data_IF_039113875807
#
_entry.id   IF_039113875807
#
_cell.length_a   1.000
_cell.length_b   1.000
_cell.length_c   1.000
_cell.angle_alpha   90.00
_cell.angle_beta   90.00
_cell.angle_gamma   90.00
#
_symmetry.space_group_name_H-M   'P 1'
#
loop_
_entity.id
_entity.type
_entity.pdbx_description
1 polymer ?
#
# COMPACT_ATOMS: atom_id res chain seq x y z
N UNK A 1 13.22 -15.83 8.35
CA UNK A 1 12.32 -15.16 9.53
C UNK A 1 11.06 -14.33 9.77
N UNK A 2 10.25 -14.24 10.56
CA UNK A 2 8.85 -13.44 10.48
C UNK A 2 8.82 -11.90 11.43
N UNK A 3 8.45 -11.28 11.14
CA UNK A 3 8.37 -10.06 11.55
C UNK A 3 7.07 -9.95 12.79
N UNK A 4 7.68 -9.79 13.76
CA UNK A 4 6.47 -9.75 15.42
C UNK A 4 5.87 -8.54 15.92
N UNK A 5 4.76 -8.31 15.70
CA UNK A 5 4.30 -7.17 16.14
C UNK A 5 3.86 -7.35 18.09
N UNK A 6 4.05 -6.40 18.56
CA UNK A 6 3.97 -6.51 19.96
C UNK A 6 2.82 -5.47 20.12
N UNK A 7 1.79 -6.20 21.67
CA UNK A 7 0.62 -5.47 22.34
C UNK A 7 0.89 -3.69 22.20
N UNK A 8 2.26 -3.22 22.30
CA UNK A 8 2.34 -1.92 22.76
C UNK A 8 2.47 -0.99 21.22
N UNK A 9 2.47 -1.75 20.36
CA UNK A 9 2.69 -1.11 19.17
C UNK A 9 4.51 -1.32 18.40
N UNK A 10 5.05 -2.26 19.43
CA UNK A 10 6.49 -2.19 18.19
C UNK A 10 6.74 -3.46 17.80
N UNK A 11 7.85 -3.34 17.10
CA UNK A 11 8.02 -4.33 15.89
C UNK A 11 9.33 -5.02 16.28
N UNK A 12 9.36 -6.34 16.20
CA UNK A 12 10.35 -7.57 16.13
C UNK A 12 11.16 -7.45 14.71
N UNK A 13 11.72 -7.03 13.98
CA UNK A 13 12.57 -7.30 12.60
C UNK A 13 13.56 -7.95 12.59
N UNK A 14 13.68 -8.94 12.01
CA UNK A 14 15.25 -10.10 11.30
C UNK A 14 15.66 -8.83 11.26
N UNK A 15 17.03 -8.84 10.97
CA UNK A 15 18.03 -8.19 10.67
C UNK A 15 18.58 -9.45 9.99
N UNK A 16 19.28 -8.97 8.63
CA UNK A 16 20.37 -9.97 7.69
C UNK A 16 21.63 -9.50 8.46
N UNK A 17 22.38 -10.47 8.93
CA UNK A 17 23.96 -10.33 9.21
C UNK A 17 24.59 -9.58 7.95
N UNK A 18 24.99 -8.26 8.32
CA UNK A 18 26.14 -7.61 7.23
C UNK A 18 27.23 -9.10 6.15
N UNK A 19 27.03 -9.57 5.36
CA UNK A 19 28.13 -10.31 5.16
C UNK A 19 29.50 -9.33 4.97
N UNK A 20 30.27 -9.92 6.06
CA UNK A 20 31.82 -8.85 6.57
C UNK A 20 32.46 -9.58 4.87
N UNK A 21 32.61 -8.28 4.12
CA UNK A 21 33.56 -8.25 2.68
C UNK A 21 34.57 -8.60 3.19
N UNK A 22 35.36 -9.76 3.40
CA UNK A 22 36.66 -10.37 3.58
C UNK A 22 37.54 -9.75 3.02
N UNK A 23 38.42 -8.51 3.55
CA UNK A 23 39.16 -8.07 2.37
C UNK A 23 40.07 -8.90 1.71
N UNK A 24 39.62 -8.81 0.71
CA UNK A 24 40.72 -9.36 -0.56
C UNK A 24 42.77 -8.36 -0.62
N UNK A 25 43.08 -8.54 0.37
CA UNK A 25 44.65 -8.50 0.74
C UNK A 25 45.17 -9.51 -0.17
N UNK A 26 46.02 -9.91 -1.10
CA UNK A 26 46.60 -10.55 -1.81
C UNK A 26 48.37 -10.26 -1.43
N UNK A 27 48.60 -11.16 -0.35
CA UNK A 27 49.91 -11.07 0.29
C UNK A 27 50.33 -12.21 1.25
N UNK A 28 50.42 -13.48 0.67
CA UNK A 28 51.66 -14.11 1.38
C UNK A 28 51.82 -14.53 2.53
N UNK A 29 51.39 -15.71 3.42
CA UNK A 29 52.80 -17.00 3.21
C UNK A 29 52.18 -17.81 4.83
N UNK A 30 52.09 -19.02 4.35
CA UNK A 30 51.88 -20.25 4.91
C UNK A 30 52.15 -20.21 6.87
N UNK A 31 50.69 -21.25 7.64
CA UNK A 31 51.23 -21.19 8.45
C UNK A 31 49.61 -22.29 8.71
N UNK A 32 49.41 -23.21 8.69
CA UNK A 32 49.24 -24.33 9.23
C UNK A 32 48.20 -24.74 10.57
N UNK A 33 46.95 -24.82 10.53
CA UNK A 33 45.83 -25.19 11.43
C UNK A 33 44.48 -25.28 10.76
N UNK A 34 44.15 -26.97 11.37
CA UNK A 34 42.92 -27.23 11.28
C UNK A 34 41.80 -26.64 11.55
N UNK A 35 40.80 -25.74 11.01
CA UNK A 35 40.05 -25.18 11.50
C UNK A 35 38.78 -25.12 10.52
N UNK A 36 38.07 -26.46 10.72
CA UNK A 36 37.09 -26.56 10.02
C UNK A 36 36.18 -25.11 10.11
N UNK A 37 35.93 -24.70 8.71
CA UNK A 37 34.49 -24.03 8.69
C UNK A 37 33.62 -24.25 9.43
N UNK A 38 33.23 -23.84 10.36
CA UNK A 38 31.56 -23.71 11.03
C UNK A 38 30.89 -22.81 10.55
N UNK A 39 29.57 -23.16 9.58
CA UNK A 39 28.77 -22.29 8.94
C UNK A 39 28.11 -21.28 10.41
N UNK A 40 28.60 -20.04 10.27
CA UNK A 40 27.85 -19.12 11.51
C UNK A 40 26.56 -19.09 11.44
N UNK A 41 25.86 -20.52 11.60
CA UNK A 41 24.91 -20.66 11.98
C UNK A 41 24.14 -19.60 13.69
N UNK A 42 24.55 -18.73 13.26
CA UNK A 42 23.97 -17.55 14.69
C UNK A 42 22.01 -17.47 14.42
N UNK A 43 22.06 -17.24 15.47
CA UNK A 43 20.84 -16.38 15.57
C UNK A 43 20.09 -15.53 14.75
N UNK A 44 19.46 -15.18 13.84
CA UNK A 44 19.84 -13.72 13.26
C UNK A 44 19.12 -12.88 14.24
N UNK A 45 19.98 -11.82 14.11
CA UNK A 45 19.64 -10.68 14.92
C UNK A 45 18.58 -10.16 14.78
N UNK A 46 17.93 -9.70 15.74
CA UNK A 46 16.35 -9.18 15.46
C UNK A 46 16.42 -7.10 16.19
N UNK A 47 16.26 -6.59 15.41
CA UNK A 47 16.15 -5.15 15.65
C UNK A 47 14.56 -4.94 16.18
N UNK A 48 14.52 -4.03 17.52
CA UNK A 48 13.12 -3.33 17.85
C UNK A 48 13.00 -2.26 17.15
N UNK A 49 11.87 -2.06 16.69
CA UNK A 49 11.71 -0.69 16.29
C UNK A 49 10.21 0.43 17.11
N UNK A 50 10.06 1.49 17.00
CA UNK A 50 9.54 1.97 17.94
C UNK A 50 8.37 2.99 17.14
N UNK A 51 7.07 2.56 17.22
CA UNK A 51 6.49 3.58 16.29
C UNK A 51 7.08 5.14 16.15
N UNK A 52 7.12 5.46 14.53
CA UNK A 52 7.53 6.91 14.46
C UNK A 52 8.93 6.47 14.20
N UNK A 53 10.20 5.50 14.57
CA UNK A 53 11.12 5.79 13.78
C UNK A 53 11.26 5.06 12.33
N UNK A 54 12.20 5.57 11.86
CA UNK A 54 12.88 5.49 10.26
C UNK A 54 12.62 4.23 10.38
N UNK A 55 12.20 3.50 9.09
CA UNK A 55 11.79 1.70 8.54
C UNK A 55 10.68 1.33 10.15
N UNK A 56 10.21 1.78 10.83
CA UNK A 56 8.73 1.43 11.33
C UNK A 56 7.80 1.00 10.25
N UNK A 57 7.36 1.81 9.50
CA UNK A 57 6.32 1.98 8.61
C UNK A 57 6.73 0.78 7.11
N UNK A 58 7.52 0.83 6.96
CA UNK A 58 7.84 -0.09 5.75
C UNK A 58 8.05 -1.76 6.49
N UNK A 59 8.50 -1.69 7.71
CA UNK A 59 8.30 -3.29 8.67
C UNK A 59 6.75 -3.77 9.07
N UNK A 60 5.95 -2.30 9.25
CA UNK A 60 4.77 -2.58 9.24
C UNK A 60 4.42 -3.14 8.57
N UNK A 61 4.65 -2.26 7.18
CA UNK A 61 3.74 -3.02 5.86
C UNK A 61 4.28 -4.53 5.09
N UNK A 62 5.28 -4.50 5.37
CA UNK A 62 6.13 -6.11 5.15
C UNK A 62 5.69 -7.31 6.70
N UNK A 63 5.25 -6.58 7.39
CA UNK A 63 4.28 -7.49 8.72
C UNK A 63 3.03 -7.90 8.35
N UNK A 64 2.47 -6.45 7.86
CA UNK A 64 0.98 -6.94 7.17
C UNK A 64 0.84 -8.27 5.89
N UNK A 65 2.06 -8.09 4.79
CA UNK A 65 1.67 -8.64 3.89
C UNK A 65 2.48 -9.78 4.25
N UNK A 66 3.18 -10.20 5.59
CA UNK A 66 3.33 -11.57 5.71
C UNK A 66 1.65 -12.22 6.92
N UNK A 67 1.34 -11.52 7.29
CA UNK A 67 -0.02 -11.82 8.30
C UNK A 67 -1.18 -11.93 6.72
N UNK A 68 -1.53 -11.49 5.46
CA UNK A 68 -2.49 -11.65 4.86
C UNK A 68 -1.63 -11.71 3.46
N UNK A 69 -1.06 -12.63 3.01
CA UNK A 69 -0.22 -13.47 1.93
C UNK A 69 -0.70 -12.97 0.72
N UNK A 70 -2.48 -13.45 0.80
CA UNK A 70 -3.07 -13.42 0.19
C UNK A 70 -3.56 -11.82 -0.62
N UNK A 71 -3.11 -10.81 0.30
CA UNK A 71 -3.33 -9.20 0.09
C UNK A 71 -2.34 -8.52 -0.37
N UNK A 72 -3.04 -8.52 -2.09
CA UNK A 72 -1.84 -7.53 -2.83
C UNK A 72 -1.95 -6.67 -2.40
N UNK A 73 -0.52 -5.53 -2.27
CA UNK A 73 -0.27 -4.19 -1.96
C UNK A 73 -1.45 -3.37 -3.10
N UNK A 74 -2.51 -2.73 -2.03
CA UNK A 74 -3.15 -2.27 -2.41
C UNK A 74 -2.94 -1.14 -3.07
N UNK A 75 -2.92 -1.15 -4.26
CA UNK A 75 -2.30 -0.74 -5.38
C UNK A 75 -3.84 0.21 -6.22
N UNK A 76 -4.08 1.43 -6.85
CA UNK A 76 -5.03 1.92 -7.61
C UNK A 76 -4.56 1.21 -9.04
N UNK A 77 -5.78 -0.11 -9.43
CA UNK A 77 -5.29 -0.70 -10.53
C UNK A 77 -5.69 0.24 -11.47
N UNK A 78 -5.00 0.20 -13.10
CA UNK A 78 -6.00 0.87 -13.73
C UNK A 78 -7.30 0.89 -14.14
N UNK A 79 -7.56 -0.68 -14.32
CA UNK A 79 -9.16 -0.92 -13.76
C UNK A 79 -10.22 -0.44 -12.67
N UNK A 80 -9.49 -0.91 -11.34
CA UNK A 80 -9.84 -0.02 -10.34
C UNK A 80 -10.39 1.45 -10.13
N UNK A 81 -9.30 1.99 -11.23
CA UNK A 81 -9.75 3.81 -11.57
C UNK A 81 -10.73 4.03 -12.42
N UNK A 82 -11.13 2.88 -13.76
CA UNK A 82 -11.73 3.23 -14.68
C UNK A 82 -13.13 2.99 -13.95
N UNK A 83 -13.27 1.74 -12.91
CA UNK A 83 -14.33 1.84 -12.41
C UNK A 83 -15.23 2.77 -11.34
N UNK A 84 -14.25 3.12 -10.74
CA UNK A 84 -14.45 4.93 -9.75
C UNK A 84 -14.50 5.82 -10.77
N UNK A 85 -14.29 5.96 -11.93
CA UNK A 85 -14.69 6.88 -12.69
C UNK A 85 -16.31 6.52 -13.13
N UNK A 86 -16.30 5.16 -13.85
CA UNK A 86 -17.85 5.11 -14.14
C UNK A 86 -18.69 5.18 -12.90
N UNK A 87 -18.10 4.93 -11.48
CA UNK A 87 -18.98 4.99 -10.34
C UNK A 87 -19.63 6.26 -9.64
N UNK A 88 -18.34 7.15 -10.10
CA UNK A 88 -18.48 8.48 -9.56
C UNK A 88 -19.47 9.33 -10.41
N UNK A 89 -19.32 8.92 -11.65
CA UNK A 89 -20.37 9.69 -12.78
C UNK A 89 -21.66 8.89 -13.08
N UNK A 90 -22.11 7.45 -12.60
CA UNK A 90 -23.59 6.94 -12.46
C UNK A 90 -23.82 7.91 -11.12
N UNK A 91 -22.82 7.99 -10.08
CA UNK A 91 -23.65 8.78 -8.64
C UNK A 91 -24.05 10.32 -8.77
N UNK A 92 -23.16 11.28 -9.68
CA UNK A 92 -23.33 12.05 -9.90
C UNK A 92 -24.35 12.36 -10.86
N UNK A 93 -24.79 11.31 -11.64
CA UNK A 93 -26.05 11.54 -13.06
C UNK A 93 -27.31 11.44 -12.21
N UNK A 94 -27.19 10.24 -11.38
CA UNK A 94 -28.44 9.64 -10.35
C UNK A 94 -29.30 10.70 -10.32
N UNK A 95 -30.73 11.12 -10.43
CA UNK A 95 -32.08 11.77 -9.59
C UNK A 95 -32.01 11.66 -8.09
N UNK A 96 -31.43 10.78 -7.93
CA UNK A 96 -31.90 10.66 -6.41
C UNK A 96 -29.89 10.32 -5.69
N UNK A 97 -29.12 10.57 -6.54
CA UNK A 97 -27.68 10.14 -6.06
C UNK A 97 -27.60 9.13 -5.05
N UNK A 98 -27.90 7.62 -6.04
CA UNK A 98 -27.91 6.35 -5.58
C UNK A 98 -26.72 5.73 -5.53
N UNK A 99 -26.08 6.07 -3.91
CA UNK A 99 -24.25 5.01 -3.87
C UNK A 99 -24.50 3.83 -3.89
N UNK A 100 -25.58 3.24 -2.94
CA UNK A 100 -25.37 2.07 -2.53
C UNK A 100 -25.69 1.09 -3.52
N UNK A 101 -26.72 1.14 -4.56
CA UNK A 101 -26.82 0.26 -5.86
C UNK A 101 -25.71 0.97 -6.47
N UNK A 102 -24.87 1.49 -6.85
CA UNK A 102 -23.57 1.93 -7.93
C UNK A 102 -22.93 1.58 -7.13
N UNK A 103 -22.44 1.14 -5.88
CA UNK A 103 -21.77 0.31 -5.01
C UNK A 103 -21.92 -1.52 -5.45
N UNK A 104 -23.03 -1.56 -5.24
CA UNK A 104 -23.16 -3.05 -5.31
C UNK A 104 -22.92 -3.42 -6.75
N UNK A 105 -22.96 -2.92 -7.91
CA UNK A 105 -22.54 -2.90 -9.64
C UNK A 105 -21.07 -2.71 -9.82
N UNK A 106 -20.25 -2.50 -8.81
CA UNK A 106 -18.82 -2.85 -9.00
C UNK A 106 -18.33 -4.07 -9.13
N UNK A 107 -17.35 -4.45 -9.85
CA UNK A 107 -17.05 -5.54 -10.01
C UNK A 107 -15.51 -5.99 -8.91
N UNK A 108 -14.90 -4.67 -8.84
CA UNK A 108 -13.54 -4.83 -7.75
C UNK A 108 -14.02 -3.25 -6.97
N UNK A 109 -14.85 -3.71 -6.02
CA UNK A 109 -15.20 -3.11 -4.63
C UNK A 109 -13.65 -2.12 -4.07
N UNK A 110 -12.79 -2.92 -3.81
CA UNK A 110 -11.58 -2.59 -2.89
C UNK A 110 -10.55 -1.81 -3.92
N UNK A 111 -10.05 -2.18 -5.08
CA UNK A 111 -9.60 -1.60 -6.36
C UNK A 111 -10.12 -0.11 -6.64
N UNK A 112 -11.49 0.07 -6.42
CA UNK A 112 -12.19 1.56 -6.91
C UNK A 112 -12.16 1.86 -5.57
N UNK A 113 -12.09 1.37 -4.81
CA UNK A 113 -12.04 2.15 -3.05
C UNK A 113 -10.83 3.31 -3.00
N UNK A 114 -9.77 1.95 -3.54
CA UNK A 114 -8.31 2.88 -3.45
C UNK A 114 -7.60 3.38 -4.17
N UNK A 115 -8.36 3.47 -5.31
CA UNK A 115 -8.66 5.25 -6.51
C UNK A 115 -9.43 5.55 -6.16
N UNK A 116 -9.93 5.81 -5.36
CA UNK A 116 -10.93 7.05 -4.90
C UNK A 116 -10.49 7.62 -3.62
N UNK A 117 -9.70 6.60 -2.84
CA UNK A 117 -8.74 6.84 -1.77
C UNK A 117 -7.13 8.45 -2.05
N UNK A 118 -6.69 7.37 -3.42
CA UNK A 118 -5.70 8.46 -3.88
C UNK A 118 -6.00 9.32 -4.54
N UNK A 119 -7.49 9.58 -5.06
CA UNK A 119 -7.91 10.83 -5.28
C UNK A 119 -7.94 12.28 -3.99
N UNK A 120 -8.65 11.75 -2.85
CA UNK A 120 -8.64 12.35 -1.97
C UNK A 120 -7.29 12.41 -1.43
N UNK A 121 -6.08 11.60 -1.03
CA UNK A 121 -5.03 12.18 -0.96
C UNK A 121 -4.25 13.24 -1.44
N UNK A 122 -4.32 13.13 -2.82
CA UNK A 122 -3.65 14.05 -3.88
C UNK A 122 -4.58 15.70 -3.35
N UNK A 123 -5.03 15.47 -2.71
CA UNK A 123 -5.89 16.88 -2.36
C UNK A 123 -6.81 17.68 -3.66
N UNK A 124 -7.11 18.68 -3.31
CA UNK A 124 -7.74 19.71 -4.80
C UNK A 124 -7.79 19.77 -6.39
N UNK A 125 -6.19 19.69 -6.16
CA UNK A 125 -5.63 19.39 -7.95
C UNK A 125 -5.98 17.83 -8.22
N UNK A 126 -5.50 16.43 -7.37
CA UNK A 126 -6.19 15.67 -7.75
C UNK A 126 -7.50 15.41 -8.14
N UNK A 127 -8.20 15.86 -7.23
CA UNK A 127 -9.75 15.70 -7.38
C UNK A 127 -10.44 16.25 -8.59
N UNK A 128 -9.75 17.89 -9.23
CA UNK A 128 -9.85 18.31 -10.48
C UNK A 128 -9.61 17.39 -11.19
N UNK A 129 -8.19 17.14 -11.23
CA UNK A 129 -7.60 16.41 -12.39
C UNK A 129 -8.73 15.22 -12.56
N UNK A 130 -9.47 14.76 -11.39
CA UNK A 130 -10.02 13.04 -11.21
C UNK A 130 -11.33 13.40 -12.00
N UNK A 131 -11.71 14.92 -11.58
CA UNK A 131 -13.07 15.08 -12.48
C UNK A 131 -13.29 15.58 -14.15
N UNK A 132 -12.00 16.15 -14.23
CA UNK A 132 -11.82 16.09 -16.01
C UNK A 132 -11.76 15.00 -16.66
N UNK A 133 -11.06 14.10 -16.28
CA UNK A 133 -10.83 12.72 -16.34
C UNK A 133 -12.31 11.40 -16.67
N UNK A 134 -13.28 11.97 -15.49
CA UNK A 134 -14.66 11.44 -15.47
C UNK A 134 -14.97 11.74 -16.95
N UNK A 135 -15.47 13.28 -16.89
CA UNK A 135 -15.73 13.80 -17.87
C UNK A 135 -15.34 13.56 -19.33
N UNK A 136 -13.88 13.64 -19.47
CA UNK A 136 -13.06 12.20 -21.03
C UNK A 136 -13.55 11.66 -21.20
N UNK A 137 -13.58 10.44 -19.75
CA UNK A 137 -14.00 9.02 -20.00
C UNK A 137 -15.52 8.90 -19.91
N UNK A 138 -16.32 9.36 -19.55
CA UNK A 138 -17.95 8.88 -18.94
C UNK A 138 -18.74 10.08 -20.46
N UNK A 139 -18.15 11.06 -20.43
CA UNK A 139 -19.05 12.35 -20.95
C UNK A 139 -19.21 13.29 -20.35
N UNK A 140 -19.32 14.32 -21.08
CA UNK A 140 -20.52 15.42 -20.34
C UNK A 140 -19.66 16.64 -19.76
N UNK A 141 -20.06 17.44 -18.38
CA UNK A 141 -19.06 18.13 -18.23
C UNK A 141 -18.37 18.01 -16.60
N UNK A 142 -16.84 18.60 -16.78
CA UNK A 142 -16.45 18.25 -15.48
C UNK A 142 -17.28 18.75 -13.99
N UNK A 143 -17.11 17.67 -13.29
CA UNK A 143 -17.89 17.47 -11.65
C UNK A 143 -17.18 18.96 -11.33
N UNK A 144 -17.96 19.87 -10.31
CA UNK A 144 -17.40 20.61 -9.52
C UNK A 144 -16.53 20.02 -8.38
N UNK A 145 -15.69 20.55 -8.13
CA UNK A 145 -14.60 19.74 -6.73
C UNK A 145 -15.32 19.99 -5.63
N UNK A 146 -16.32 20.29 -5.59
CA UNK A 146 -17.05 20.15 -3.88
C UNK A 146 -18.11 18.90 -4.05
N UNK A 147 -18.64 19.09 -5.19
CA UNK A 147 -19.78 17.89 -5.26
C UNK A 147 -19.12 16.80 -5.99
N UNK A 148 -17.41 16.33 -6.25
CA UNK A 148 -16.75 14.88 -6.64
C UNK A 148 -16.18 14.50 -5.54
N UNK A 149 -15.93 15.70 -4.84
CA UNK A 149 -15.28 15.44 -3.27
C UNK A 149 -16.27 14.62 -2.30
N UNK A 150 -17.66 15.14 -2.26
CA UNK A 150 -18.79 14.67 -1.57
C UNK A 150 -19.03 13.53 -2.14
N UNK A 151 -18.78 12.70 -3.27
CA UNK A 151 -19.43 12.01 -4.05
C UNK A 151 -18.65 11.07 -3.25
N UNK A 152 -17.16 10.93 -3.55
CA UNK A 152 -16.19 10.25 -3.17
C UNK A 152 -16.25 9.88 -1.96
N UNK A 153 -16.57 10.89 -0.66
CA UNK A 153 -16.72 10.58 0.52
C UNK A 153 -17.74 9.59 0.95
N UNK A 154 -19.06 9.75 0.32
CA UNK A 154 -19.91 9.14 0.60
C UNK A 154 -19.83 7.28 -0.37
N UNK A 155 -18.89 7.24 -1.21
CA UNK A 155 -19.00 5.85 -2.02
C UNK A 155 -18.16 5.63 -0.86
N UNK A 156 -16.49 6.16 -0.41
CA UNK A 156 -15.74 5.25 0.47
C UNK A 156 -16.89 4.74 1.44
N UNK A 157 -17.80 6.09 1.95
CA UNK A 157 -18.01 5.11 3.51
C UNK A 157 -18.98 4.55 3.39
N UNK A 158 -19.66 4.04 2.19
CA UNK A 158 -20.58 2.60 1.77
C UNK A 158 -19.73 1.69 1.42
N UNK A 159 -18.43 1.70 0.79
CA UNK A 159 -17.55 0.25 0.76
C UNK A 159 -16.56 -0.12 2.20
N UNK A 160 -16.58 0.78 3.35
CA UNK A 160 -16.52 0.08 4.12
C UNK A 160 -17.34 0.16 5.29
N UNK A 161 -18.52 0.27 5.18
CA UNK A 161 -19.47 -1.02 5.72
C UNK A 161 -19.39 -2.27 5.36
#
# INVERSE_FOLDING_TARGET
>A
MDIVRNPDGTLVVPVQPERSHEADDPGDVSGGGDAAEAPTDGPPDTRLLHPGEGGYDEALADWDLQQNPDRAPVVSTASGRQEAMALVHAVANSPDHAVAPAVEDLGDAEASGEALRHVLVGGVPSVEAFSAEVAEAEGGDPIPTHQITKIIGEVLAQLDE
#
